data_IF_660857343253
#
_entry.id   IF_660857343253
#
_cell.length_a   1.000
_cell.length_b   1.000
_cell.length_c   1.000
_cell.angle_alpha   90.00
_cell.angle_beta   90.00
_cell.angle_gamma   90.00
#
_symmetry.space_group_name_H-M   'P 1'
#
loop_
_entity.id
_entity.type
_entity.pdbx_description
1 polymer ?
#
# COMPACT_ATOMS: atom_id res chain seq x y z
N UNK A 1 -15.70 7.88 -3.40
CA UNK A 1 -14.16 8.29 -3.12
C UNK A 1 -14.63 9.30 -1.75
N UNK A 2 -13.37 9.10 -0.50
CA UNK A 2 -13.80 9.82 0.55
C UNK A 2 -12.87 11.02 0.22
N UNK A 3 -13.64 11.75 -0.23
CA UNK A 3 -13.28 13.51 -0.65
C UNK A 3 -12.58 14.08 0.69
N UNK A 4 -13.56 14.07 1.36
CA UNK A 4 -13.86 14.67 2.97
C UNK A 4 -12.19 14.25 3.62
N UNK A 5 -11.94 12.72 3.71
CA UNK A 5 -10.93 12.42 4.59
C UNK A 5 -9.58 12.78 3.45
N UNK A 6 -9.34 12.66 2.26
CA UNK A 6 -7.98 12.93 1.79
C UNK A 6 -8.07 14.25 1.42
N UNK A 7 -8.83 15.32 1.58
CA UNK A 7 -8.53 16.67 2.02
C UNK A 7 -7.76 17.08 2.85
N UNK A 8 -8.19 15.99 4.13
CA UNK A 8 -7.63 16.52 5.84
C UNK A 8 -5.86 16.17 5.37
N UNK A 9 -5.39 15.54 4.61
CA UNK A 9 -4.15 15.15 4.16
C UNK A 9 -3.12 16.52 3.57
N UNK A 10 -4.10 17.23 2.43
CA UNK A 10 -3.53 18.31 1.93
C UNK A 10 -3.75 19.23 3.04
N UNK A 11 -4.24 19.65 3.53
CA UNK A 11 -4.35 20.82 4.45
C UNK A 11 -3.55 20.63 5.80
N UNK A 12 -3.24 19.47 6.94
CA UNK A 12 -2.36 18.95 7.38
C UNK A 12 -0.72 19.05 7.20
N UNK A 13 -0.83 18.83 5.64
CA UNK A 13 0.77 18.80 5.36
C UNK A 13 1.03 19.45 3.92
N UNK A 14 1.34 20.91 4.10
CA UNK A 14 1.07 21.93 2.90
C UNK A 14 2.22 22.09 1.88
N UNK A 15 3.23 21.56 2.70
CA UNK A 15 4.48 21.49 2.22
C UNK A 15 5.04 20.19 1.23
N UNK A 16 3.96 19.23 1.23
CA UNK A 16 3.54 18.39 0.99
C UNK A 16 3.07 17.86 -0.70
N UNK A 17 3.97 17.57 -1.78
CA UNK A 17 2.81 16.87 -2.53
C UNK A 17 1.62 15.80 -2.69
N UNK A 18 0.63 16.04 -2.86
CA UNK A 18 -0.11 15.02 -2.68
C UNK A 18 -0.58 14.28 -3.75
N UNK A 19 -0.25 13.10 -3.94
CA UNK A 19 -0.90 12.33 -5.26
C UNK A 19 -1.83 11.50 -4.90
N UNK A 20 -3.15 11.10 -5.90
CA UNK A 20 -3.83 10.73 -5.52
C UNK A 20 -3.95 9.53 -6.83
N UNK A 21 -3.56 7.75 -6.80
CA UNK A 21 -3.89 6.77 -7.34
C UNK A 21 -4.99 6.31 -7.76
N UNK A 22 -5.27 5.65 -7.96
CA UNK A 22 -6.56 5.01 -8.60
C UNK A 22 -6.70 4.03 -9.70
N UNK A 23 -7.48 3.76 -10.44
CA UNK A 23 -7.97 2.65 -11.56
C UNK A 23 -7.49 3.74 -12.59
N UNK A 24 -7.56 4.85 -12.79
CA UNK A 24 -6.54 5.35 -14.70
C UNK A 24 -5.26 4.42 -14.17
N UNK A 25 -4.48 4.58 -13.43
CA UNK A 25 -2.99 4.40 -13.11
C UNK A 25 -3.27 2.85 -12.95
N UNK A 26 -3.98 1.99 -12.73
CA UNK A 26 -3.88 0.79 -12.84
C UNK A 26 -4.20 0.54 -13.95
N UNK A 27 -4.63 1.53 -15.21
CA UNK A 27 -4.75 0.83 -16.56
C UNK A 27 -3.77 1.65 -17.16
N UNK A 28 -2.75 2.22 -16.72
CA UNK A 28 -2.33 3.14 -17.63
C UNK A 28 -0.54 3.13 -17.27
N UNK A 29 -0.29 2.36 -15.93
CA UNK A 29 0.96 2.01 -15.91
C UNK A 29 1.27 0.52 -15.89
N UNK A 30 2.65 0.19 -15.78
CA UNK A 30 2.97 -1.13 -15.82
C UNK A 30 3.44 -1.65 -14.46
N UNK A 31 3.09 -2.75 -14.13
CA UNK A 31 2.95 -3.67 -13.05
C UNK A 31 3.87 -4.65 -12.98
N UNK A 32 4.72 -5.01 -12.03
CA UNK A 32 5.37 -6.37 -11.80
C UNK A 32 4.84 -7.48 -11.64
N UNK A 33 3.61 -7.17 -10.99
CA UNK A 33 2.36 -8.31 -10.38
C UNK A 33 1.56 -7.78 -11.09
N UNK A 34 1.41 -7.90 -12.58
CA UNK A 34 0.32 -7.50 -13.81
C UNK A 34 -0.69 -9.09 -13.77
N UNK A 35 0.05 -9.98 -13.54
CA UNK A 35 -0.51 -11.29 -13.56
C UNK A 35 -1.02 -11.43 -12.60
N UNK A 36 -1.44 -11.08 -11.29
CA UNK A 36 -1.93 -11.24 -10.37
C UNK A 36 -2.84 -10.40 -9.86
N UNK A 37 -2.49 -9.47 -11.06
CA UNK A 37 -3.73 -7.80 -10.88
C UNK A 37 -4.21 -8.42 -12.19
N UNK A 38 -4.07 -9.10 -12.84
CA UNK A 38 -5.70 -10.22 -13.90
C UNK A 38 -6.19 -10.81 -13.76
N UNK A 39 -5.66 -11.93 -12.83
CA UNK A 39 -6.12 -12.95 -12.06
C UNK A 39 -7.14 -12.34 -11.35
N UNK A 40 -7.05 -11.47 -10.28
CA UNK A 40 -7.80 -10.88 -9.34
C UNK A 40 -8.92 -10.49 -10.08
N UNK A 41 -8.75 -9.68 -11.18
CA UNK A 41 -9.32 -8.69 -12.00
C UNK A 41 -10.77 -9.41 -12.67
N UNK A 42 -10.15 -11.02 -13.04
CA UNK A 42 -11.02 -11.83 -13.69
C UNK A 42 -12.18 -12.82 -12.76
N UNK A 43 -11.46 -13.03 -11.58
CA UNK A 43 -12.49 -13.76 -10.44
C UNK A 43 -13.48 -12.82 -10.51
N UNK A 44 -13.48 -11.50 -10.84
CA UNK A 44 -14.61 -10.65 -10.22
C UNK A 44 -14.80 -10.97 -8.48
N UNK A 45 -14.26 -11.04 -7.65
CA UNK A 45 -14.76 -11.29 -6.39
C UNK A 45 -14.21 -9.48 -5.92
N UNK A 46 -15.25 -9.03 -5.10
CA UNK A 46 -14.79 -7.34 -4.16
C UNK A 46 -13.48 -7.47 -3.86
N UNK A 47 -13.71 -8.81 -2.47
CA UNK A 47 -12.51 -8.89 -1.56
C UNK A 47 -10.94 -8.37 -2.74
N UNK A 48 -11.07 -8.87 -3.71
CA UNK A 48 -9.76 -9.00 -4.83
C UNK A 48 -9.24 -7.40 -5.14
N UNK A 49 -10.31 -6.81 -4.97
CA UNK A 49 -10.01 -5.09 -4.86
C UNK A 49 -8.84 -4.48 -4.27
N UNK A 50 -8.94 -5.16 -2.98
CA UNK A 50 -8.21 -4.61 -1.62
C UNK A 50 -6.76 -5.50 -2.10
N UNK A 51 -6.45 -6.49 -3.12
CA UNK A 51 -5.55 -7.46 -3.17
C UNK A 51 -4.36 -6.53 -4.84
N UNK A 52 -5.41 -5.81 -5.13
CA UNK A 52 -5.12 -4.71 -6.01
C UNK A 52 -4.28 -3.65 -5.63
N UNK A 53 -4.95 -3.39 -4.73
CA UNK A 53 -4.69 -1.95 -4.06
C UNK A 53 -3.14 -2.29 -3.09
N UNK A 54 -3.28 -3.23 -2.53
CA UNK A 54 -2.07 -3.42 -2.01
C UNK A 54 -0.58 -4.09 -2.70
N UNK A 55 -0.68 -4.52 -3.97
CA UNK A 55 -0.30 -4.78 -5.00
C UNK A 55 0.53 -3.12 -5.22
N UNK A 56 -0.66 -2.33 -5.83
CA UNK A 56 -0.31 -0.69 -6.01
C UNK A 56 0.45 -0.02 -5.15
N UNK A 57 0.33 -0.40 -3.69
CA UNK A 57 0.77 0.68 -2.58
C UNK A 57 1.89 0.40 -3.08
N UNK A 58 2.66 -1.21 -2.79
CA UNK A 58 3.93 -1.22 -2.97
C UNK A 58 4.76 -1.33 -4.03
N UNK A 59 3.90 -1.46 -5.19
CA UNK A 59 5.24 -1.32 -6.52
C UNK A 59 5.38 0.41 -6.58
N UNK A 60 4.16 1.08 -6.25
CA UNK A 60 3.86 2.82 -6.69
C UNK A 60 5.34 2.93 -5.46
N UNK A 61 4.91 2.75 -4.03
CA UNK A 61 6.29 3.16 -3.32
C UNK A 61 7.74 3.20 -3.50
N UNK A 62 7.59 2.01 -3.89
CA UNK A 62 9.29 1.63 -4.39
C UNK A 62 9.57 2.18 -5.39
N UNK A 63 8.44 2.81 -6.52
CA UNK A 63 9.21 3.69 -7.79
C UNK A 63 9.17 4.76 -7.09
N UNK A 64 8.19 5.43 -6.16
CA UNK A 64 8.45 6.76 -6.24
C UNK A 64 8.77 7.64 -4.96
N UNK A 65 8.79 6.42 -4.00
CA UNK A 65 9.14 6.66 -2.22
C UNK A 65 7.98 7.61 -1.66
N UNK A 66 8.38 8.07 -0.82
CA UNK A 66 7.26 9.22 0.26
C UNK A 66 6.75 8.01 1.06
N UNK A 67 5.36 9.09 1.57
CA UNK A 67 4.45 8.26 2.47
C UNK A 67 3.37 7.93 1.92
N UNK A 68 2.73 6.87 2.02
CA UNK A 68 1.76 6.09 1.13
C UNK A 68 0.84 6.50 2.39
N UNK A 69 -0.88 6.09 1.92
CA UNK A 69 -1.99 6.51 3.05
C UNK A 69 -3.39 5.78 2.55
N UNK A 70 -3.88 5.19 2.95
CA UNK A 70 -4.96 4.69 2.31
C UNK A 70 -5.91 5.90 2.50
N UNK A 71 -6.82 5.79 0.92
CA UNK A 71 -7.73 7.44 0.62
C UNK A 71 -8.34 7.57 1.54
N UNK A 72 -9.28 6.84 2.02
CA UNK A 72 -10.20 6.91 3.20
C UNK A 72 -9.66 6.75 5.02
N UNK A 73 -8.59 7.16 4.88
CA UNK A 73 -7.86 7.50 6.10
C UNK A 73 -7.82 9.05 6.54
N UNK A 74 -7.83 9.56 7.55
CA UNK A 74 -8.49 11.20 8.09
C UNK A 74 -6.69 11.53 8.74
N UNK A 75 -6.43 12.31 7.63
CA UNK A 75 -5.04 13.11 8.78
C UNK A 75 -5.27 14.29 10.02
N UNK A 76 -5.04 13.51 11.05
CA UNK A 76 -5.25 14.61 12.09
C UNK A 76 -4.44 15.64 13.18
N UNK A 77 -3.04 15.32 12.45
CA UNK A 77 -1.77 16.06 13.11
C UNK A 77 -1.15 15.61 11.65
N UNK A 78 -0.18 16.91 10.99
CA UNK A 78 0.99 16.65 10.21
C UNK A 78 1.78 15.74 10.51
N UNK A 79 2.40 14.88 9.20
CA UNK A 79 3.14 14.39 9.43
C UNK A 79 4.81 15.18 10.01
N UNK A 80 5.11 14.26 11.42
CA UNK A 80 6.50 14.31 11.81
C UNK A 80 7.85 13.77 11.00
N UNK A 81 8.97 14.76 11.11
CA UNK A 81 10.05 14.68 10.60
C UNK A 81 10.92 13.30 10.50
N UNK A 82 10.93 13.08 12.19
CA UNK A 82 11.38 11.67 12.65
C UNK A 82 10.55 10.51 12.02
N UNK A 83 9.26 10.46 11.38
CA UNK A 83 9.14 9.37 10.13
C UNK A 83 9.84 9.20 9.00
N UNK A 84 10.96 10.05 8.65
CA UNK A 84 11.70 9.66 7.94
C UNK A 84 12.97 9.40 7.92
N UNK A 85 13.29 9.51 9.30
CA UNK A 85 14.76 9.07 9.60
C UNK A 85 15.37 7.94 9.23
N UNK A 86 14.32 6.79 9.20
CA UNK A 86 14.97 5.51 8.57
C UNK A 86 14.69 5.43 7.27
N UNK A 87 14.88 4.38 6.43
CA UNK A 87 14.52 4.53 4.71
C UNK A 87 13.06 3.75 4.41
N UNK A 88 12.66 2.90 5.61
CA UNK A 88 11.24 2.48 5.38
C UNK A 88 10.62 2.86 7.24
N UNK A 89 9.37 3.27 7.03
CA UNK A 89 8.66 3.44 8.22
C UNK A 89 6.94 2.75 8.09
N UNK A 90 6.43 2.08 8.86
CA UNK A 90 5.33 1.65 9.06
C UNK A 90 4.89 1.81 10.05
N UNK A 91 3.29 1.63 10.56
CA UNK A 91 2.37 1.41 11.63
C UNK A 91 2.57 -0.43 11.99
N UNK A 92 2.29 -0.50 13.51
CA UNK A 92 1.91 -1.89 13.86
C UNK A 92 0.18 -1.67 13.54
N UNK A 93 -0.55 -3.12 12.83
CA UNK A 93 -1.74 -3.52 13.19
C UNK A 93 -2.19 -3.25 14.69
N UNK A 94 -3.37 -3.34 15.02
CA UNK A 94 -3.85 -3.44 16.63
C UNK A 94 -2.95 -4.94 17.08
N UNK A 95 -2.18 -4.16 18.04
CA UNK A 95 -1.61 -4.94 18.79
C UNK A 95 -2.28 -6.50 19.50
N UNK A 96 -3.25 -6.24 20.36
CA UNK A 96 -4.24 -6.76 20.98
C UNK A 96 -5.03 -7.71 20.06
N UNK A 97 -5.71 -7.20 18.97
CA UNK A 97 -6.80 -7.93 18.00
C UNK A 97 -5.65 -8.89 16.95
N UNK A 98 -4.55 -8.46 16.51
CA UNK A 98 -3.91 -8.63 15.71
C UNK A 98 -2.60 -8.48 15.74
N UNK A 99 -1.70 -9.38 16.80
CA UNK A 99 -0.65 -9.16 17.22
C UNK A 99 0.54 -9.32 16.60
N UNK A 100 1.96 -8.77 15.90
CA UNK A 100 2.74 -9.46 15.14
C UNK A 100 2.96 -8.81 14.03
N UNK A 101 1.50 -8.06 13.66
CA UNK A 101 0.97 -7.92 12.26
C UNK A 101 1.83 -6.10 12.10
N UNK A 102 2.39 -6.31 10.78
CA UNK A 102 2.68 -4.61 10.53
C UNK A 102 1.30 -4.56 9.38
N UNK A 103 0.86 -3.09 9.71
CA UNK A 103 -0.07 -2.33 8.87
C UNK A 103 0.56 -1.80 7.64
N UNK A 104 -0.36 -1.88 6.72
CA UNK A 104 0.51 -2.04 5.05
C UNK A 104 -0.79 -0.12 5.19
N UNK A 105 -1.25 0.23 5.52
CA UNK A 105 -1.95 1.00 5.00
C UNK A 105 -1.14 2.51 5.82
N UNK A 106 -0.10 2.65 6.31
CA UNK A 106 0.50 3.92 6.82
C UNK A 106 1.94 3.18 6.59
N UNK A 107 2.53 3.94 5.42
CA UNK A 107 3.88 3.48 4.99
C UNK A 107 5.23 4.49 4.59
N UNK A 108 6.42 4.60 4.83
CA UNK A 108 7.12 5.29 4.22
C UNK A 108 8.55 4.47 3.58
N UNK A 109 8.15 4.99 2.51
CA UNK A 109 9.56 4.27 1.98
C UNK A 109 11.22 5.53 1.00
N UNK A 110 12.09 5.57 1.32
CA UNK A 110 12.72 5.28 0.26
C UNK A 110 12.83 5.31 -1.00
N UNK A 111 12.54 5.65 -2.14
CA UNK A 111 12.52 5.17 -3.26
C UNK A 111 13.70 3.89 -3.71
N UNK A 112 13.06 2.54 -4.43
CA UNK A 112 13.93 1.30 -3.95
C UNK A 112 14.12 0.92 -3.28
N UNK A 113 13.42 0.88 -2.40
CA UNK A 113 14.15 0.07 -0.43
C UNK A 113 13.91 -1.05 -1.04
N UNK A 114 14.74 -1.66 -0.66
CA UNK A 114 15.27 -3.35 -0.75
C UNK A 114 13.91 -4.25 0.14
N UNK A 115 13.36 -3.73 1.02
CA UNK A 115 12.35 -4.21 1.46
C UNK A 115 10.88 -4.30 0.65
N UNK A 116 10.62 -3.11 0.14
CA UNK A 116 9.31 -3.09 -0.68
C UNK A 116 10.18 -4.11 -2.00
N UNK A 117 11.28 -3.93 -2.77
CA UNK A 117 11.67 -4.94 -3.31
C UNK A 117 11.26 -6.54 -3.32
N UNK A 118 11.49 -7.06 -1.87
CA UNK A 118 11.51 -8.62 -1.05
C UNK A 118 9.43 -8.81 -1.39
N UNK A 119 8.81 -7.44 -0.95
CA UNK A 119 7.82 -7.90 -1.24
C UNK A 119 7.05 -8.13 -1.67
N UNK A 120 7.94 -7.18 -3.03
CA UNK A 120 7.22 -7.19 -4.53
C UNK A 120 7.45 -8.58 -5.11
N UNK A 121 8.90 -9.33 -5.12
CA UNK A 121 9.41 -10.08 -5.36
C UNK A 121 8.31 -11.57 -4.89
N UNK A 122 8.40 -11.61 -2.91
CA UNK A 122 7.28 -12.54 -2.21
C UNK A 122 6.06 -12.66 -3.70
N UNK A 123 5.31 -11.68 -3.66
CA UNK A 123 3.93 -11.65 -4.33
C UNK A 123 4.27 -12.08 -5.28
N UNK A 124 4.68 -11.55 -6.51
CA UNK A 124 5.39 -11.94 -7.96
C UNK A 124 5.59 -13.62 -7.51
N UNK A 125 5.86 -14.44 -7.04
CA UNK A 125 6.24 -15.77 -6.74
C UNK A 125 5.40 -16.56 -5.73
N UNK A 126 4.24 -15.92 -5.66
CA UNK A 126 2.73 -16.97 -5.18
C UNK A 126 2.52 -17.87 -6.13
N UNK A 127 2.51 -18.83 -5.97
CA UNK A 127 1.69 -19.79 -7.54
C UNK A 127 -0.01 -19.50 -7.61
N UNK A 128 -0.46 -19.48 -6.34
CA UNK A 128 -2.17 -19.44 -6.59
C UNK A 128 -2.36 -18.11 -5.51
N UNK A 129 -2.29 -16.75 -6.51
CA UNK A 129 -2.38 -15.66 -5.13
C UNK A 129 -4.22 -15.74 -4.79
N UNK A 130 -4.89 -16.30 -5.46
CA UNK A 130 -6.49 -16.79 -4.94
C UNK A 130 -6.45 -17.49 -3.97
N UNK A 131 -5.77 -18.43 -3.77
CA UNK A 131 -5.98 -19.62 -2.74
C UNK A 131 -5.92 -19.46 -1.03
N UNK A 132 -5.94 -18.05 -0.97
CA UNK A 132 -6.30 -17.88 1.13
C UNK A 132 -6.73 -16.27 0.87
N UNK A 133 -6.64 -15.55 2.55
CA UNK A 133 -7.14 -14.30 2.39
C UNK A 133 -6.63 -13.27 1.77
N UNK A 134 -6.65 -11.70 1.33
CA UNK A 134 -6.09 -11.10 0.40
C UNK A 134 -4.62 -10.44 1.69
N UNK A 135 -5.25 -10.55 2.93
CA UNK A 135 -4.48 -10.03 3.92
C UNK A 135 -3.27 -10.75 4.08
N UNK A 136 -3.27 -11.94 3.77
CA UNK A 136 -2.43 -13.13 3.79
C UNK A 136 -1.33 -12.86 2.07
N UNK A 137 -2.24 -13.36 1.42
CA UNK A 137 -1.63 -13.10 -0.06
C UNK A 137 -0.80 -11.81 -0.47
N UNK A 138 -1.80 -10.91 -0.38
CA UNK A 138 -0.78 -9.04 -0.22
C UNK A 138 -0.83 -8.16 0.51
N UNK A 139 -1.49 -8.72 1.74
CA UNK A 139 -1.92 -7.30 2.98
C UNK A 139 -0.50 -7.27 3.60
N UNK A 140 -1.14 -7.37 4.74
CA UNK A 140 -0.36 -6.77 6.07
C UNK A 140 0.43 -8.23 7.00
N UNK A 141 0.45 -9.52 6.21
CA UNK A 141 1.15 -10.49 6.56
C UNK A 141 2.48 -11.10 5.88
N UNK A 142 1.85 -10.07 4.40
CA UNK A 142 3.35 -10.22 3.61
C UNK A 142 4.12 -9.39 3.75
N UNK A 143 3.86 -8.06 4.29
CA UNK A 143 4.58 -7.46 4.71
C UNK A 143 5.63 -7.50 6.40
N UNK A 144 4.99 -8.61 7.06
CA UNK A 144 5.29 -8.95 8.11
C UNK A 144 5.91 -10.01 8.29
#
# INVERSE_FOLDING_TARGET
MPREAMRTWVEMNPSWTVHLWGNQHLLDCSWENDTHIHTFQTEKNTHYLTGIADIMRYEILYACGGFYVDADTVCVRPLEDWLFDSSFCASWENEKARPGLIANTYMYATPQNPLLLEVINTIKNIPHITADHVWKMTGPLTLT
#
